data_IF_545323632857
#
_entry.id   IF_545323632857
#
_cell.length_a   1.000
_cell.length_b   1.000
_cell.length_c   1.000
_cell.angle_alpha   90.00
_cell.angle_beta   90.00
_cell.angle_gamma   90.00
#
_symmetry.space_group_name_H-M   'P 1'
#
loop_
_entity.id
_entity.type
_entity.pdbx_description
1 polymer ?
#
# COMPACT_ATOMS: atom_id res chain seq x y z
N UNK A 1 0.87 12.12 34.05
CA UNK A 1 0.91 12.84 32.00
C UNK A 1 0.54 11.09 31.39
N UNK A 2 -0.02 11.73 30.25
CA UNK A 2 -0.33 10.19 29.63
C UNK A 2 1.06 9.50 28.61
N UNK A 3 1.18 8.51 28.56
CA UNK A 3 1.62 7.86 27.70
C UNK A 3 1.72 7.77 26.40
N UNK A 4 0.88 8.30 25.88
CA UNK A 4 0.02 8.27 24.19
C UNK A 4 0.28 9.39 23.64
N UNK A 5 1.07 10.73 24.63
CA UNK A 5 0.85 12.14 23.99
C UNK A 5 2.74 12.38 24.46
N UNK A 6 3.55 11.14 25.21
CA UNK A 6 4.68 10.70 25.18
C UNK A 6 5.61 10.49 23.99
N UNK A 7 6.68 11.18 23.22
CA UNK A 7 7.37 10.82 22.02
C UNK A 7 8.18 9.52 22.22
N UNK A 8 8.46 9.38 21.11
CA UNK A 8 8.63 7.69 21.00
C UNK A 8 10.03 7.87 19.82
N UNK A 9 11.04 7.26 19.84
CA UNK A 9 12.22 7.50 18.91
C UNK A 9 12.03 5.95 18.10
N UNK A 10 11.90 5.81 16.51
CA UNK A 10 12.14 4.83 15.46
C UNK A 10 13.79 4.51 15.48
N UNK A 11 14.28 3.78 15.30
CA UNK A 11 15.71 3.88 15.42
C UNK A 11 16.07 3.14 13.87
N UNK A 12 17.07 3.47 12.99
CA UNK A 12 17.06 2.83 11.89
C UNK A 12 18.69 3.24 11.85
N UNK A 13 19.36 2.02 11.00
CA UNK A 13 20.62 2.30 10.33
C UNK A 13 20.44 3.93 9.49
N UNK A 14 19.80 3.97 9.33
CA UNK A 14 19.85 5.72 8.46
C UNK A 14 19.87 6.90 9.08
N UNK A 15 19.51 6.24 10.69
CA UNK A 15 19.21 7.55 11.77
C UNK A 15 17.85 6.77 12.41
N UNK A 16 17.33 8.07 13.55
CA UNK A 16 16.20 8.37 14.30
C UNK A 16 15.47 9.07 13.96
N UNK A 17 14.37 8.33 13.50
CA UNK A 17 12.85 9.21 13.92
C UNK A 17 12.21 9.35 14.99
N UNK A 18 12.17 10.74 15.49
CA UNK A 18 11.56 11.56 16.76
C UNK A 18 10.25 11.13 16.03
N UNK A 19 9.13 10.49 16.64
CA UNK A 19 7.70 10.78 16.83
C UNK A 19 7.45 11.83 18.22
N UNK A 20 6.40 12.77 18.21
CA UNK A 20 6.02 13.86 18.75
C UNK A 20 5.43 12.81 20.04
N UNK A 21 4.52 11.51 19.59
CA UNK A 21 3.32 11.49 20.23
C UNK A 21 3.71 10.09 19.76
N UNK A 22 2.85 8.62 20.25
CA UNK A 22 2.59 7.26 19.97
C UNK A 22 1.55 7.11 19.27
N UNK A 23 0.52 8.01 18.35
CA UNK A 23 -0.47 7.88 17.53
C UNK A 23 0.51 7.61 16.03
N UNK A 24 -0.10 6.56 15.82
CA UNK A 24 0.46 6.19 13.91
C UNK A 24 -1.29 6.37 13.67
N UNK A 25 -1.36 6.70 12.05
CA UNK A 25 -2.63 6.56 11.71
C UNK A 25 -2.35 4.97 10.82
N UNK A 26 -3.31 4.42 10.64
CA UNK A 26 -2.77 2.97 10.27
C UNK A 26 -2.82 3.34 8.53
N UNK A 27 -2.40 2.26 7.31
CA UNK A 27 -2.95 2.17 6.22
C UNK A 27 -4.04 2.16 6.01
N UNK A 28 -4.97 2.85 5.46
CA UNK A 28 -6.30 2.41 5.33
C UNK A 28 -6.65 2.70 3.93
N UNK A 29 -6.89 1.47 2.87
CA UNK A 29 -6.96 1.68 1.58
C UNK A 29 -8.39 2.52 1.30
N UNK A 30 -8.45 3.46 0.50
CA UNK A 30 -9.33 4.62 0.24
C UNK A 30 -9.76 4.14 -1.24
N UNK A 31 -9.42 3.24 -1.98
CA UNK A 31 -10.18 2.68 -3.02
C UNK A 31 -10.91 3.51 -4.37
N UNK A 32 -10.03 4.99 -4.34
CA UNK A 32 -10.21 6.02 -5.07
C UNK A 32 -9.02 6.47 -6.18
N UNK A 33 -7.97 5.70 -6.42
CA UNK A 33 -7.24 5.48 -7.34
C UNK A 33 -7.43 5.68 -8.87
N UNK A 34 -7.21 6.19 -9.76
CA UNK A 34 -7.64 5.35 -11.20
C UNK A 34 -6.24 5.13 -12.17
N UNK A 35 -5.85 3.57 -11.70
CA UNK A 35 -5.12 2.87 -13.00
C UNK A 35 -3.97 3.33 -11.83
N UNK A 36 -4.09 3.03 -10.42
CA UNK A 36 -2.77 3.37 -9.22
C UNK A 36 -2.40 4.91 -8.85
N UNK A 37 -3.10 5.65 -9.68
CA UNK A 37 -2.64 7.03 -9.84
C UNK A 37 -3.60 7.89 -8.63
N UNK A 38 -2.94 8.69 -7.79
CA UNK A 38 -3.24 8.67 -6.90
C UNK A 38 -4.10 10.06 -7.04
N UNK A 39 -5.65 10.33 -6.80
CA UNK A 39 -6.54 11.76 -6.99
C UNK A 39 -6.45 12.42 -6.17
N UNK A 40 -7.06 13.58 -6.51
CA UNK A 40 -6.97 14.68 -5.42
C UNK A 40 -8.24 14.32 -3.71
N UNK A 41 -8.93 13.53 -4.02
CA UNK A 41 -9.23 12.12 -3.00
C UNK A 41 -8.26 12.51 -2.11
N UNK A 42 -7.31 12.09 -2.40
CA UNK A 42 -5.76 11.69 -1.51
C UNK A 42 -5.19 12.68 -1.06
N UNK A 43 -5.24 13.90 -1.72
CA UNK A 43 -4.67 14.92 -1.48
C UNK A 43 -5.51 15.67 -0.30
N UNK A 44 -6.56 15.54 -0.28
CA UNK A 44 -8.12 15.87 0.90
C UNK A 44 -7.63 15.29 1.89
N UNK A 45 -7.31 13.72 1.60
CA UNK A 45 -7.75 12.93 2.96
C UNK A 45 -6.54 12.91 3.58
N UNK A 46 -4.86 13.13 2.78
CA UNK A 46 -3.59 12.77 3.47
C UNK A 46 -3.39 14.48 4.45
N UNK A 47 -4.03 15.42 3.61
CA UNK A 47 -4.03 16.62 4.44
C UNK A 47 -4.62 16.97 5.29
N UNK A 48 -5.99 16.02 5.66
CA UNK A 48 -6.65 16.16 7.35
C UNK A 48 -5.97 15.43 7.86
N UNK A 49 -5.41 14.10 7.26
CA UNK A 49 -4.46 12.72 8.71
C UNK A 49 -3.45 13.94 8.77
N UNK A 50 -2.35 15.05 7.86
CA UNK A 50 -1.50 15.38 8.39
C UNK A 50 -1.53 16.26 9.30
N UNK A 51 -2.97 16.91 9.73
CA UNK A 51 -3.43 17.99 10.35
C UNK A 51 -4.07 17.18 11.76
N UNK A 52 -4.27 16.23 11.65
CA UNK A 52 -4.63 15.37 13.05
C UNK A 52 -4.02 15.40 14.44
N UNK A 53 -2.74 15.57 14.41
CA UNK A 53 -1.55 15.78 15.63
C UNK A 53 -1.05 14.19 15.35
N UNK A 54 -1.36 13.37 14.99
CA UNK A 54 -0.73 11.90 14.62
C UNK A 54 0.70 12.06 14.87
N UNK A 55 1.48 11.30 15.37
CA UNK A 55 2.91 11.80 15.48
C UNK A 55 3.36 10.14 13.71
N UNK A 56 2.63 9.88 13.48
CA UNK A 56 3.38 8.95 12.22
C UNK A 56 1.82 8.74 11.51
N UNK A 57 1.74 9.12 10.41
CA UNK A 57 0.79 8.84 8.91
C UNK A 57 1.60 7.53 8.27
N UNK A 58 0.51 6.57 7.93
CA UNK A 58 1.08 5.44 6.78
C UNK A 58 0.41 5.51 5.93
N UNK A 59 0.30 5.84 4.56
CA UNK A 59 -0.48 5.77 3.25
C UNK A 59 -0.37 4.27 3.02
N UNK A 60 -2.09 4.36 2.66
CA UNK A 60 -2.76 2.79 2.56
C UNK A 60 -2.04 2.04 1.69
N UNK A 61 -2.08 0.71 1.75
CA UNK A 61 -2.05 -0.72 0.51
C UNK A 61 -1.41 0.05 -0.27
N UNK A 62 0.05 0.43 -0.86
CA UNK A 62 0.14 0.76 -2.29
C UNK A 62 0.70 -0.62 -3.26
N UNK A 63 0.13 -0.80 -4.30
CA UNK A 63 0.59 -1.56 -5.00
C UNK A 63 1.71 -2.12 -6.14
N UNK A 64 2.83 -2.44 -5.60
CA UNK A 64 3.98 -2.72 -6.42
C UNK A 64 4.33 -3.14 -7.70
N UNK A 65 3.35 -3.48 -8.07
CA UNK A 65 2.58 -3.94 -9.77
C UNK A 65 1.44 -4.19 -10.25
N UNK A 66 0.60 -3.84 -10.89
CA UNK A 66 -0.67 -3.27 -11.87
C UNK A 66 -1.49 -4.56 -11.19
N UNK A 67 -0.81 -5.99 -11.03
CA UNK A 67 -1.34 -7.34 -10.77
C UNK A 67 -1.97 -7.36 -9.19
N UNK A 68 -0.56 -6.84 -8.43
CA UNK A 68 -0.82 -6.97 -7.02
C UNK A 68 -1.52 -6.03 -6.80
N UNK A 69 -2.82 -4.77 -7.02
CA UNK A 69 -3.92 -3.88 -6.38
C UNK A 69 -4.60 -5.22 -5.73
N UNK A 70 -5.46 -4.37 -5.05
CA UNK A 70 -6.50 -5.50 -4.23
C UNK A 70 -7.81 -5.45 -5.35
N UNK A 71 -7.87 -3.70 -5.36
CA UNK A 71 -9.15 -3.80 -6.51
C UNK A 71 -8.89 -2.81 -7.17
N UNK A 72 -9.66 -2.44 -8.54
CA UNK A 72 -8.97 -1.83 -9.58
C UNK A 72 -8.33 -0.05 -9.25
N UNK A 73 -9.15 -0.02 -8.12
CA UNK A 73 -8.84 1.62 -7.33
C UNK A 73 -8.27 1.66 -6.30
N UNK A 74 -7.46 0.80 -6.43
CA UNK A 74 -6.71 1.12 -5.32
C UNK A 74 -4.83 1.63 -5.73
N UNK A 75 -4.26 2.09 -4.77
CA UNK A 75 -2.98 3.09 -5.56
C UNK A 75 -1.82 2.10 -5.39
N UNK A 76 -0.83 2.37 -6.75
CA UNK A 76 -0.35 1.95 -7.12
C UNK A 76 1.39 2.82 -7.08
N UNK A 77 2.66 2.10 -7.43
CA UNK A 77 4.53 2.31 -7.31
C UNK A 77 4.87 1.60 -8.26
N UNK A 78 4.41 1.45 -9.38
CA UNK A 78 4.89 0.86 -10.29
C UNK A 78 6.06 1.36 -11.11
N UNK A 79 5.22 2.63 -11.89
CA UNK A 79 5.66 3.38 -13.07
C UNK A 79 5.79 4.64 -12.72
N UNK A 80 6.54 5.56 -13.56
CA UNK A 80 6.78 7.10 -13.50
C UNK A 80 5.33 7.79 -13.54
N UNK A 81 4.51 7.39 -13.90
CA UNK A 81 3.05 7.77 -13.88
C UNK A 81 2.11 7.85 -12.26
N UNK A 82 2.22 6.44 -11.94
CA UNK A 82 1.61 6.27 -10.22
C UNK A 82 2.79 7.21 -9.66
N UNK A 83 4.23 7.35 -9.90
CA UNK A 83 5.02 7.91 -8.66
C UNK A 83 4.49 9.58 -9.07
N UNK A 84 4.43 9.67 -9.87
CA UNK A 84 4.39 11.10 -10.15
C UNK A 84 3.08 11.72 -9.89
N UNK A 85 2.21 11.00 -9.60
CA UNK A 85 0.31 11.16 -9.16
C UNK A 85 1.13 11.52 -7.37
N UNK A 86 1.35 10.41 -7.09
CA UNK A 86 1.30 10.14 -5.37
C UNK A 86 2.53 11.53 -4.62
N UNK A 87 3.56 11.62 -5.85
CA UNK A 87 4.08 13.06 -5.60
C UNK A 87 3.42 14.32 -5.55
N UNK A 88 3.10 14.39 -6.18
CA UNK A 88 2.45 15.63 -6.70
C UNK A 88 1.02 15.76 -5.46
N UNK A 89 0.32 14.93 -4.90
CA UNK A 89 -0.63 14.69 -4.37
C UNK A 89 0.07 14.53 -2.68
N UNK A 90 0.97 14.11 -2.54
CA UNK A 90 1.80 14.01 -0.97
C UNK A 90 2.59 15.38 -0.80
N UNK A 91 3.22 16.15 -2.03
CA UNK A 91 4.11 17.32 -1.55
C UNK A 91 2.61 18.34 -1.39
N UNK A 92 1.76 18.47 -2.26
CA UNK A 92 0.59 19.56 -1.79
C UNK A 92 0.08 19.54 -0.60
N UNK A 93 -0.59 18.11 0.13
CA UNK A 93 -0.45 17.58 1.12
C UNK A 93 -0.14 18.19 2.22
N UNK A 94 1.56 18.06 2.38
CA UNK A 94 2.47 18.52 3.37
C UNK A 94 2.65 19.98 3.34
N UNK A 95 2.41 20.91 2.28
CA UNK A 95 2.10 22.17 2.43
C UNK A 95 1.32 22.72 3.20
N UNK A 96 0.10 21.79 3.40
CA UNK A 96 -0.87 22.42 4.24
C UNK A 96 -1.08 21.91 5.51
N UNK A 97 0.01 21.14 5.69
CA UNK A 97 0.43 20.22 7.48
C UNK A 97 1.16 21.39 7.85
N UNK A 98 1.29 20.55 9.41
CA UNK A 98 2.64 20.85 10.17
C UNK A 98 3.60 19.54 9.19
N UNK A 99 4.85 19.62 10.38
CA UNK A 99 5.89 18.74 9.35
C UNK A 99 5.47 17.43 9.88
N UNK A 100 4.99 16.11 9.43
CA UNK A 100 4.63 14.88 10.19
C UNK A 100 4.85 14.06 9.33
N UNK A 101 5.97 12.83 10.05
CA UNK A 101 6.41 12.23 8.91
C UNK A 101 5.52 11.44 8.55
N UNK A 102 5.60 10.47 7.44
CA UNK A 102 4.97 9.79 6.44
C UNK A 102 5.87 8.46 5.70
N UNK A 103 5.00 7.57 6.16
CA UNK A 103 5.49 6.11 5.64
C UNK A 103 4.81 5.51 4.60
N UNK A 104 5.06 4.75 3.78
CA UNK A 104 4.11 3.60 2.84
C UNK A 104 3.91 2.58 2.93
N UNK A 105 2.97 1.82 2.99
CA UNK A 105 3.04 0.36 2.88
C UNK A 105 3.05 0.21 1.57
N UNK A 106 3.88 -0.91 0.84
CA UNK A 106 3.98 -1.79 -0.02
C UNK A 106 3.41 -2.80 0.06
N UNK A 107 2.26 -2.91 -0.95
CA UNK A 107 2.06 -4.27 -0.88
C UNK A 107 1.70 -5.10 -2.38
N UNK A 108 1.14 -6.40 -2.26
CA UNK A 108 0.82 -7.81 -3.23
C UNK A 108 0.02 -7.70 -2.80
N UNK A 109 -1.64 -8.31 -3.09
CA UNK A 109 -2.40 -8.63 -2.70
C UNK A 109 -2.56 -10.15 -2.80
N UNK A 110 -1.85 -10.16 -3.59
CA UNK A 110 -1.79 -12.13 -4.27
C UNK A 110 -3.06 -12.84 -4.70
N UNK A 111 -3.52 -13.80 -4.29
CA UNK A 111 -5.00 -14.49 -4.92
C UNK A 111 -5.89 -13.70 -4.47
N UNK A 112 -5.50 -12.54 -2.99
CA UNK A 112 -7.44 -11.50 -2.85
C UNK A 112 -6.90 -10.27 -3.75
N UNK A 113 -5.98 -10.15 -4.76
CA UNK A 113 -6.10 -9.49 -5.87
C UNK A 113 -7.29 -9.30 -6.94
N UNK A 114 -7.77 -8.44 -8.02
CA UNK A 114 -8.63 -8.26 -8.36
C UNK A 114 -10.26 -8.64 -7.79
N UNK A 115 -10.25 -7.81 -6.72
CA UNK A 115 -11.12 -8.06 -6.02
C UNK A 115 -12.47 -6.58 -6.40
N UNK A 116 -13.84 -6.25 -6.33
CA UNK A 116 -14.47 -5.50 -6.33
C UNK A 116 -13.97 -4.25 -5.20
N UNK A 117 -14.24 -3.32 -5.48
CA UNK A 117 -14.42 -2.19 -4.10
C UNK A 117 -15.39 -3.02 -2.80
N UNK A 118 -15.29 -2.90 -1.45
CA UNK A 118 -15.73 -2.93 -0.32
C UNK A 118 -17.49 -2.53 -0.62
N UNK A 119 -17.98 -1.58 -1.37
CA UNK A 119 -18.85 -1.30 -1.36
C UNK A 119 -19.70 -1.73 -2.71
N UNK A 120 -18.95 -2.19 -3.27
CA UNK A 120 -19.61 -3.22 -4.42
C UNK A 120 -19.62 -4.89 -4.09
N UNK A 121 -19.21 -5.34 -2.88
CA UNK A 121 -19.33 -6.28 -2.13
C UNK A 121 -17.88 -7.06 -2.04
N UNK A 122 -17.18 -6.66 -2.42
CA UNK A 122 -15.69 -7.27 -1.74
C UNK A 122 -14.92 -8.49 -3.00
N UNK A 123 -16.19 -9.03 -3.33
CA UNK A 123 -15.99 -10.32 -4.39
C UNK A 123 -14.52 -9.89 -5.40
N UNK A 124 -14.11 -11.34 -6.09
CA UNK A 124 -13.15 -11.65 -6.49
C UNK A 124 -14.12 -11.29 -8.28
N UNK A 125 -13.71 -9.92 -8.99
CA UNK A 125 -13.78 -9.91 -10.05
C UNK A 125 -13.66 -11.03 -11.43
N UNK A 126 -14.92 -10.94 -12.44
CA UNK A 126 -14.63 -11.93 -13.64
C UNK A 126 -14.41 -10.90 -14.35
N UNK A 127 -13.46 -11.43 -15.73
CA UNK A 127 -12.34 -10.97 -16.54
C UNK A 127 -13.53 -10.38 -17.20
N UNK A 128 -15.00 -10.32 -16.73
CA UNK A 128 -15.98 -9.85 -18.25
C UNK A 128 -16.42 -8.17 -17.50
N UNK A 129 -16.06 -8.55 -15.99
CA UNK A 129 -16.28 -7.17 -15.04
C UNK A 129 -14.62 -6.00 -15.07
N UNK A 130 -13.77 -6.98 -15.65
CA UNK A 130 -12.74 -6.20 -15.69
C UNK A 130 -11.34 -6.54 -14.55
N UNK A 131 -11.96 -7.80 -13.92
CA UNK A 131 -10.96 -8.61 -13.06
C UNK A 131 -9.18 -9.21 -13.77
N UNK A 132 -8.49 -9.74 -13.51
CA UNK A 132 -7.14 -9.95 -13.86
C UNK A 132 -6.82 -11.26 -13.46
N UNK A 133 -5.86 -11.94 -13.91
CA UNK A 133 -5.61 -13.38 -13.38
C UNK A 133 -4.11 -13.36 -11.72
N UNK A 134 -4.74 -13.38 -10.67
CA UNK A 134 -3.92 -13.53 -9.63
C UNK A 134 -2.65 -14.13 -9.60
N UNK A 135 -2.14 -14.39 -8.52
CA UNK A 135 -0.46 -14.41 -8.10
C UNK A 135 -0.84 -14.95 -6.95
N UNK A 136 -0.47 -16.35 -6.45
CA UNK A 136 0.04 -17.20 -5.46
C UNK A 136 0.74 -18.23 -4.90
N UNK A 137 1.74 -18.33 -3.92
CA UNK A 137 2.44 -19.27 -4.01
C UNK A 137 1.93 -21.16 -4.59
N UNK A 138 0.60 -21.16 -4.54
CA UNK A 138 -0.03 -22.36 -4.91
C UNK A 138 -1.59 -21.88 -5.53
N UNK A 139 -1.97 -22.75 -5.87
CA UNK A 139 -3.09 -22.67 -7.35
C UNK A 139 -4.01 -23.02 -6.04
N UNK A 140 -4.31 -21.93 -5.17
CA UNK A 140 -5.25 -22.70 -4.15
C UNK A 140 -5.93 -21.03 -3.73
N UNK A 141 -7.32 -21.14 -3.98
CA UNK A 141 -8.20 -19.59 -3.75
C UNK A 141 -8.53 -19.49 -2.91
N UNK A 142 -9.04 -18.42 -2.44
CA UNK A 142 -9.35 -17.50 -0.81
C UNK A 142 -10.99 -18.37 -0.75
N UNK A 143 -11.31 -18.37 -1.55
CA UNK A 143 -12.91 -19.26 -1.36
C UNK A 143 -12.70 -20.12 -2.51
N UNK A 144 -13.69 -21.19 -1.74
CA UNK A 144 -13.74 -22.53 -2.48
C UNK A 144 -14.51 -22.31 -4.03
N UNK A 145 -15.27 -21.29 -4.19
CA UNK A 145 -16.13 -20.90 -5.78
C UNK A 145 -15.10 -19.65 -6.38
N UNK A 146 -13.91 -19.46 -6.03
CA UNK A 146 -13.49 -18.66 -6.81
C UNK A 146 -12.25 -19.16 -7.98
N UNK A 147 -11.90 -18.66 -8.66
CA UNK A 147 -10.66 -19.19 -10.20
C UNK A 147 -9.38 -18.78 -8.99
N UNK A 148 -9.03 -20.21 -9.06
CA UNK A 148 -7.74 -20.32 -8.95
C UNK A 148 -6.48 -19.01 -9.55
N UNK A 149 -5.84 -19.11 -8.17
CA UNK A 149 -4.18 -18.06 -8.52
C UNK A 149 -3.39 -18.66 -9.51
N UNK A 150 -2.86 -18.14 -10.10
CA UNK A 150 -1.72 -19.29 -10.99
C UNK A 150 -0.50 -19.15 -10.05
N UNK A 151 0.14 -19.98 -9.66
CA UNK A 151 1.18 -20.46 -9.13
C UNK A 151 2.57 -19.81 -9.20
N UNK A 152 3.30 -18.77 -8.22
CA UNK A 152 4.41 -18.00 -9.06
C UNK A 152 5.41 -19.08 -9.09
N UNK A 153 6.12 -18.91 -9.69
CA UNK A 153 7.40 -19.95 -10.34
C UNK A 153 8.77 -19.29 -9.63
N UNK A 154 10.04 -19.53 -9.95
CA UNK A 154 11.18 -18.85 -9.17
C UNK A 154 11.79 -18.13 -10.00
N UNK A 155 10.93 -17.87 -11.31
CA UNK A 155 11.38 -16.70 -12.18
C UNK A 155 10.55 -15.31 -11.88
N UNK A 156 9.43 -15.70 -11.97
CA UNK A 156 8.54 -14.68 -11.15
C UNK A 156 8.37 -14.26 -9.76
N UNK A 157 8.88 -14.95 -9.35
CA UNK A 157 9.29 -14.54 -7.60
C UNK A 157 10.71 -13.79 -7.60
N UNK A 158 11.41 -14.03 -8.46
CA UNK A 158 12.52 -13.02 -8.46
C UNK A 158 11.89 -11.34 -9.34
N UNK A 159 11.66 -11.46 -10.08
CA UNK A 159 10.74 -10.45 -10.46
C UNK A 159 9.97 -9.56 -9.79
N UNK A 160 9.21 -10.23 -9.19
CA UNK A 160 8.31 -9.63 -8.35
C UNK A 160 9.33 -8.95 -7.02
N UNK A 161 10.44 -9.73 -6.39
CA UNK A 161 11.08 -8.99 -5.46
C UNK A 161 11.95 -7.76 -5.92
N UNK A 162 12.02 -8.18 -7.30
CA UNK A 162 13.06 -6.50 -7.65
C UNK A 162 11.43 -5.48 -7.99
N UNK A 163 10.34 -5.75 -8.29
CA UNK A 163 9.42 -4.68 -8.46
C UNK A 163 9.23 -4.26 -6.85
N UNK A 164 9.22 -5.09 -5.71
CA UNK A 164 9.51 -4.62 -4.27
C UNK A 164 10.33 -3.18 -4.23
N UNK A 165 11.47 -3.69 -4.93
CA UNK A 165 12.76 -2.63 -4.33
C UNK A 165 12.34 -1.22 -5.68
N UNK A 166 12.22 -2.05 -6.55
CA UNK A 166 11.47 -0.89 -7.36
C UNK A 166 11.14 0.59 -6.54
N UNK A 167 9.91 0.08 -6.32
CA UNK A 167 8.88 0.67 -5.49
C UNK A 167 9.56 0.84 -4.24
N UNK A 168 9.99 0.27 -3.59
CA UNK A 168 10.99 1.44 -2.62
C UNK A 168 11.90 2.26 -2.86
N UNK A 169 12.87 2.23 -3.79
CA UNK A 169 13.49 3.50 -4.56
C UNK A 169 12.58 4.41 -4.82
N UNK A 170 11.12 4.51 -5.90
CA UNK A 170 10.45 5.28 -5.96
C UNK A 170 9.51 5.82 -5.05
N UNK A 171 9.50 5.47 -3.92
CA UNK A 171 8.79 6.07 -2.13
C UNK A 171 9.98 6.78 -2.31
N UNK A 172 11.12 6.40 -1.93
CA UNK A 172 12.37 7.42 -1.55
C UNK A 172 12.63 8.61 -2.07
N UNK A 173 12.45 8.22 -3.93
CA UNK A 173 12.50 10.02 -4.72
C UNK A 173 11.39 10.79 -4.38
N UNK A 174 10.11 10.16 -3.38
CA UNK A 174 8.80 10.94 -3.61
C UNK A 174 9.20 11.47 -2.07
N UNK A 175 9.67 11.49 -1.47
CA UNK A 175 10.16 11.74 0.00
C UNK A 175 9.31 11.32 1.01
N UNK A 176 8.88 9.89 1.60
CA UNK A 176 8.19 9.25 2.50
C UNK A 176 9.66 9.00 2.90
N UNK A 177 8.95 8.86 4.73
CA UNK A 177 10.24 8.82 5.79
C UNK A 177 10.19 7.26 6.23
N UNK A 178 9.65 6.41 5.79
CA UNK A 178 9.77 4.97 5.69
C UNK A 178 8.89 4.18 4.90
N UNK A 179 9.03 3.06 5.14
CA UNK A 179 8.81 1.95 4.33
C UNK A 179 7.99 0.64 5.53
N UNK A 180 6.84 0.47 5.20
CA UNK A 180 5.92 -0.82 5.77
C UNK A 180 6.00 -1.61 4.88
N UNK A 181 5.98 -3.11 4.85
CA UNK A 181 6.40 -4.44 4.34
C UNK A 181 5.06 -4.98 4.47
N UNK A 182 4.19 -4.86 3.27
CA UNK A 182 2.52 -5.53 4.17
C UNK A 182 2.51 -7.43 3.81
N UNK A 183 3.08 -7.35 5.14
CA UNK A 183 3.44 -8.84 5.60
C UNK A 183 1.87 -10.14 5.96
N UNK A 184 0.59 -9.40 5.95
CA UNK A 184 -0.69 -9.49 7.01
C UNK A 184 -1.32 -9.63 5.83
N UNK A 185 -2.94 -9.65 7.25
CA UNK A 185 -4.54 -9.75 6.17
C UNK A 185 -4.69 -10.43 4.99
N UNK A 186 -3.51 -11.37 4.79
CA UNK A 186 -3.87 -12.92 3.77
C UNK A 186 -3.66 -12.38 2.69
N UNK A 187 -3.03 -11.64 2.32
CA UNK A 187 -2.06 -10.85 1.26
C UNK A 187 -0.76 -12.13 0.75
N UNK A 188 0.13 -11.29 0.00
CA UNK A 188 0.82 -12.55 -0.70
C UNK A 188 1.82 -13.28 -0.17
N UNK A 189 2.55 -11.83 0.64
CA UNK A 189 3.66 -12.41 1.65
C UNK A 189 3.17 -13.36 2.94
N UNK A 190 1.70 -12.84 3.26
CA UNK A 190 1.13 -13.87 4.39
C UNK A 190 0.93 -15.05 3.55
N UNK A 191 0.47 -15.11 2.47
CA UNK A 191 0.45 -16.16 1.92
C UNK A 191 1.41 -17.32 1.77
N UNK A 192 2.39 -16.88 1.95
CA UNK A 192 3.98 -17.72 1.69
C UNK A 192 3.98 -18.20 3.15
N UNK A 193 3.49 -17.71 4.30
CA UNK A 193 3.78 -17.89 5.37
C UNK A 193 2.92 -18.89 6.18
N UNK A 194 1.64 -18.92 5.28
CA UNK A 194 0.69 -19.60 6.16
C UNK A 194 0.60 -21.10 5.22
N UNK A 195 0.91 -22.58 6.18
CA UNK A 195 0.55 -24.05 5.58
C UNK A 195 -0.83 -24.06 4.58
#
# INVERSE_FOLDING_TARGET
MSLLFSSYTLSSPKGDLKLPNRIVVAPMCQYSAVNGEAQDWHLMHWGNLLNSGAGLFIIEATGVTPEGRITPACLGLWDDRTEAALKDKLSRARKLAPATPVFIQLAHAGRKASSATPWEGGQLLSKEQGGWDTLAPSAIPQLKDERLPHELSGTELAELIAAFVVAAQRAERIGVDGIELHGAHGYLLHQFLSP
#
